data_IF_764973925467
#
_entry.id   IF_764973925467
#
_cell.length_a   1.000
_cell.length_b   1.000
_cell.length_c   1.000
_cell.angle_alpha   90.00
_cell.angle_beta   90.00
_cell.angle_gamma   90.00
#
_symmetry.space_group_name_H-M   'P 1'
#
loop_
_entity.id
_entity.type
_entity.pdbx_description
1 polymer ?
#
# COMPACT_ATOMS: atom_id res chain seq x y z
N UNK A 1 -19.97 -7.16 44.93
CA UNK A 1 -19.16 -5.41 45.19
C UNK A 1 -17.55 -6.22 45.20
N UNK A 2 -16.60 -4.84 44.73
CA UNK A 2 -15.07 -5.16 44.34
C UNK A 2 -14.99 -5.64 43.30
N UNK A 3 -14.42 -4.65 42.08
CA UNK A 3 -13.87 -4.25 41.40
C UNK A 3 -12.42 -4.69 41.35
N UNK A 4 -11.53 -4.90 41.10
CA UNK A 4 -10.12 -4.80 40.35
C UNK A 4 -9.77 -5.24 38.83
N UNK A 5 -9.35 -4.03 38.42
CA UNK A 5 -8.49 -3.79 37.26
C UNK A 5 -7.27 -3.73 37.41
N UNK A 6 -6.35 -4.83 36.63
CA UNK A 6 -4.96 -4.31 36.32
C UNK A 6 -5.26 -4.33 35.27
N UNK A 7 -4.34 -3.27 34.93
CA UNK A 7 -4.02 -3.10 33.68
C UNK A 7 -2.58 -3.80 33.63
N UNK A 8 -2.05 -4.44 32.44
CA UNK A 8 -0.57 -4.71 31.83
C UNK A 8 -0.48 -3.81 30.33
N UNK A 9 0.01 -2.81 30.65
CA UNK A 9 0.70 -1.61 29.07
C UNK A 9 2.18 -2.32 29.55
N UNK A 10 2.46 -3.08 28.80
CA UNK A 10 4.05 -3.06 28.88
C UNK A 10 4.35 -2.40 27.50
N UNK A 11 4.66 -1.36 27.96
CA UNK A 11 5.60 -0.13 26.72
C UNK A 11 6.75 -0.82 27.13
N UNK A 12 7.34 -1.35 25.61
CA UNK A 12 8.55 -1.50 25.22
C UNK A 12 9.17 -1.09 23.80
N UNK A 13 10.05 0.32 23.86
CA UNK A 13 9.96 1.14 22.76
C UNK A 13 11.92 0.65 22.87
N UNK A 14 11.68 -0.27 21.72
CA UNK A 14 13.10 -0.50 21.34
C UNK A 14 13.08 -0.50 19.63
N UNK A 15 13.72 0.10 19.15
CA UNK A 15 13.94 0.66 18.05
C UNK A 15 14.05 -0.42 16.80
N UNK A 16 13.22 -0.58 15.75
CA UNK A 16 13.07 -1.82 14.49
C UNK A 16 11.49 -1.53 14.54
N UNK A 17 10.71 -0.83 13.52
CA UNK A 17 9.92 -0.86 12.72
C UNK A 17 9.73 -2.66 12.32
N UNK A 18 9.59 -3.48 13.21
CA UNK A 18 9.16 -5.19 12.80
C UNK A 18 7.78 -4.73 12.58
N UNK A 19 7.15 -4.68 11.02
CA UNK A 19 6.01 -4.61 10.97
C UNK A 19 4.89 -5.02 11.78
N UNK A 20 3.98 -4.83 12.60
CA UNK A 20 2.96 -5.35 13.53
C UNK A 20 2.33 -6.57 13.01
N UNK A 21 2.25 -7.98 13.54
CA UNK A 21 1.79 -9.19 13.00
C UNK A 21 0.95 -9.33 12.01
N UNK A 22 -0.38 -8.16 12.39
CA UNK A 22 -1.35 -7.89 11.73
C UNK A 22 -1.31 -7.10 10.33
N UNK A 23 -0.21 -6.58 10.48
CA UNK A 23 -0.08 -5.65 9.15
C UNK A 23 0.89 -6.54 8.28
N UNK A 24 1.52 -7.60 8.66
CA UNK A 24 1.97 -8.54 7.48
C UNK A 24 0.88 -9.74 7.05
N UNK A 25 0.19 -10.06 7.65
CA UNK A 25 -1.14 -10.03 7.18
C UNK A 25 -2.07 -9.81 6.40
N UNK A 26 -2.14 -8.46 6.46
CA UNK A 26 -2.77 -7.46 5.47
C UNK A 26 -2.15 -7.45 4.20
N UNK A 27 -0.86 -6.81 4.66
CA UNK A 27 0.62 -7.10 3.34
C UNK A 27 0.26 -7.97 2.44
N UNK A 28 0.28 -9.49 2.75
CA UNK A 28 -0.30 -10.92 1.91
C UNK A 28 -1.17 -10.81 1.69
N UNK A 29 -2.51 -10.68 1.96
CA UNK A 29 -3.61 -10.50 1.43
C UNK A 29 -3.51 -9.34 0.42
N UNK A 30 -3.26 -8.83 0.64
CA UNK A 30 -3.04 -7.44 -0.36
C UNK A 30 -2.03 -8.06 -1.88
N UNK A 31 -1.26 -8.94 -1.56
CA UNK A 31 -0.28 -9.22 -2.53
C UNK A 31 -0.75 -11.02 -2.91
N UNK A 32 -1.59 -11.30 -2.33
CA UNK A 32 -2.07 -12.30 -2.50
C UNK A 32 -3.48 -11.83 -4.07
N UNK A 33 -4.39 -10.93 -3.84
CA UNK A 33 -5.25 -10.14 -4.31
C UNK A 33 -4.32 -9.54 -5.70
N UNK A 34 -3.45 -9.03 -5.74
CA UNK A 34 -2.69 -8.34 -6.64
C UNK A 34 -2.21 -9.63 -7.51
N UNK A 35 -1.24 -10.62 -7.06
CA UNK A 35 -0.69 -12.00 -8.20
C UNK A 35 -2.25 -12.11 -8.78
N UNK A 36 -3.64 -12.79 -8.10
CA UNK A 36 -4.68 -13.01 -8.66
C UNK A 36 -4.92 -12.55 -10.21
N UNK A 37 -5.32 -10.97 -9.85
CA UNK A 37 -5.52 -10.09 -10.68
C UNK A 37 -4.50 -9.85 -12.25
N UNK A 38 -3.40 -9.85 -11.50
CA UNK A 38 -2.12 -10.12 -12.52
C UNK A 38 -2.35 -11.02 -13.55
N UNK A 39 -2.32 -12.42 -13.18
CA UNK A 39 -2.96 -13.28 -13.60
C UNK A 39 -4.03 -12.98 -14.75
N UNK A 40 -5.47 -12.47 -14.28
CA UNK A 40 -6.57 -12.05 -14.65
C UNK A 40 -6.02 -11.41 -16.07
N UNK A 41 -5.33 -10.17 -16.20
CA UNK A 41 -4.87 -8.80 -16.86
C UNK A 41 -3.64 -10.13 -18.40
N UNK A 42 -3.19 -10.92 -17.27
CA UNK A 42 -2.22 -11.66 -18.57
C UNK A 42 -3.07 -12.35 -19.34
N UNK A 43 -4.27 -12.71 -19.04
CA UNK A 43 -5.21 -13.91 -19.71
C UNK A 43 -6.14 -12.98 -20.24
N UNK A 44 -6.14 -11.23 -20.69
CA UNK A 44 -7.15 -10.65 -21.13
C UNK A 44 -8.43 -10.80 -20.90
N UNK A 45 -8.42 -11.09 -19.12
CA UNK A 45 -9.98 -11.34 -18.96
C UNK A 45 -10.69 -9.77 -18.00
N UNK A 46 -9.36 -9.04 -18.07
CA UNK A 46 -9.58 -7.88 -17.49
C UNK A 46 -8.73 -6.75 -17.42
N UNK A 47 -9.05 -5.43 -18.24
CA UNK A 47 -8.46 -4.35 -17.83
C UNK A 47 -7.42 -3.84 -17.01
N UNK A 48 -6.14 -3.16 -17.26
CA UNK A 48 -5.19 -2.93 -15.40
C UNK A 48 -6.01 -2.41 -15.03
N UNK A 49 -6.71 -1.27 -15.66
CA UNK A 49 -7.67 -0.38 -14.51
C UNK A 49 -8.49 -0.99 -13.83
N UNK A 50 -9.34 -2.00 -14.49
CA UNK A 50 -10.26 -3.26 -14.00
C UNK A 50 -9.38 -3.50 -13.22
N UNK A 51 -8.85 -3.93 -13.09
CA UNK A 51 -7.25 -4.81 -11.93
C UNK A 51 -7.40 -3.83 -10.68
N UNK A 52 -6.72 -2.69 -10.92
CA UNK A 52 -7.04 -1.49 -10.21
C UNK A 52 -8.11 -1.49 -9.42
N UNK A 53 -8.77 -1.27 -9.81
CA UNK A 53 -10.62 -0.60 -8.97
C UNK A 53 -10.66 -1.99 -8.15
N UNK A 54 -10.49 -2.95 -8.63
CA UNK A 54 -10.69 -4.32 -7.55
C UNK A 54 -9.86 -4.42 -6.37
N UNK A 55 -8.49 -4.30 -6.49
CA UNK A 55 -7.23 -3.95 -5.97
C UNK A 55 -7.89 -3.12 -4.72
N UNK A 56 -8.49 -1.86 -5.10
CA UNK A 56 -8.85 -0.94 -4.01
C UNK A 56 -9.83 -1.47 -3.26
N UNK A 57 -10.79 -1.98 -3.94
CA UNK A 57 -12.01 -2.75 -3.02
C UNK A 57 -11.50 -3.35 -1.68
N UNK A 58 -10.46 -3.95 -2.28
CA UNK A 58 -9.80 -5.04 -1.54
C UNK A 58 -9.13 -4.23 -0.09
N UNK A 59 -7.78 -3.21 -0.62
CA UNK A 59 -7.32 -2.02 0.36
C UNK A 59 -8.26 -1.56 1.19
N UNK A 60 -9.18 -1.07 0.66
CA UNK A 60 -9.89 -0.39 1.70
C UNK A 60 -10.64 -1.40 2.94
N UNK A 61 -11.03 -2.82 2.39
CA UNK A 61 -12.01 -3.71 3.56
C UNK A 61 -10.51 -3.97 3.94
N UNK A 62 -9.19 -3.91 4.08
CA UNK A 62 -8.12 -4.65 5.16
C UNK A 62 -7.54 -3.31 6.02
N UNK A 63 -7.69 -2.56 5.02
CA UNK A 63 -6.78 -0.92 5.52
C UNK A 63 -7.99 -0.01 6.12
N UNK A 64 -8.13 -0.03 5.39
CA UNK A 64 -9.49 1.57 5.64
C UNK A 64 -8.32 2.75 4.73
N UNK A 65 -9.12 3.97 5.20
CA UNK A 65 -8.83 5.10 4.42
C UNK A 65 -7.24 5.42 5.23
N UNK A 66 -6.35 6.04 3.82
CA UNK A 66 -5.11 6.25 4.79
C UNK A 66 -4.48 7.33 3.52
N UNK A 67 -4.24 8.89 3.77
CA UNK A 67 -4.05 8.97 3.07
C UNK A 67 -3.33 9.64 2.27
N UNK A 68 -1.79 8.44 2.30
CA UNK A 68 -0.74 8.14 1.74
C UNK A 68 -0.94 7.24 0.96
N UNK A 69 -1.61 5.97 1.21
CA UNK A 69 -2.54 4.93 0.32
C UNK A 69 -3.32 5.17 -0.55
N UNK A 70 -4.06 6.11 -0.24
CA UNK A 70 -5.55 6.72 -0.86
C UNK A 70 -4.26 7.33 -2.47
N UNK A 71 -3.54 8.29 -2.04
CA UNK A 71 -2.46 9.46 -2.58
C UNK A 71 -1.96 8.45 -4.20
N UNK A 72 -1.03 7.13 -3.34
CA UNK A 72 -0.28 6.32 -3.94
C UNK A 72 -1.26 5.69 -4.85
N UNK A 73 -2.42 4.85 -4.50
CA UNK A 73 -3.12 4.39 -5.08
C UNK A 73 -3.59 4.78 -6.20
N UNK A 74 -4.09 6.37 -6.12
CA UNK A 74 -4.62 6.88 -7.50
C UNK A 74 -3.92 7.47 -8.37
N UNK A 75 -2.52 7.53 -7.99
CA UNK A 75 -1.18 7.26 -8.49
C UNK A 75 -1.28 6.09 -9.72
N UNK A 76 -1.07 4.64 -8.65
CA UNK A 76 -0.76 3.51 -9.58
C UNK A 76 -2.09 3.24 -10.25
N UNK A 77 -3.12 3.50 -10.08
CA UNK A 77 -4.60 3.73 -10.83
C UNK A 77 -4.38 4.42 -12.43
N UNK A 78 -4.19 5.49 -11.77
CA UNK A 78 -4.00 6.83 -13.09
C UNK A 78 -2.60 5.69 -14.50
N UNK A 79 -1.78 5.59 -13.96
CA UNK A 79 -0.45 4.96 -14.78
C UNK A 79 -1.04 3.73 -15.09
N UNK A 80 -1.85 2.49 -14.41
CA UNK A 80 -2.60 1.26 -15.03
C UNK A 80 -3.64 1.86 -16.38
N UNK A 81 -4.33 3.39 -16.45
CA UNK A 81 -4.92 4.11 -17.57
C UNK A 81 -4.24 3.98 -18.53
N UNK A 82 -2.88 4.63 -18.45
CA UNK A 82 -2.18 5.08 -19.77
C UNK A 82 -1.64 3.95 -20.02
N UNK A 83 -1.11 3.09 -19.35
CA UNK A 83 -0.70 1.67 -20.08
C UNK A 83 -1.89 1.11 -20.91
N UNK A 84 -3.11 0.71 -20.63
CA UNK A 84 -4.11 0.46 -21.16
C UNK A 84 -5.23 1.05 -22.50
N UNK A 85 -4.21 2.33 -22.20
CA UNK A 85 -4.28 3.31 -23.61
C UNK A 85 -3.40 2.69 -24.20
N UNK A 86 -2.28 2.44 -24.10
CA UNK A 86 -1.21 2.38 -24.72
C UNK A 86 -0.44 3.97 -24.96
N UNK A 87 -0.52 4.64 -23.74
CA UNK A 87 0.19 5.98 -24.03
C UNK A 87 1.27 6.05 -23.07
N UNK A 88 1.65 4.85 -22.46
CA UNK A 88 2.95 5.09 -21.53
C UNK A 88 3.44 3.63 -21.55
N UNK A 89 4.60 2.82 -21.96
CA UNK A 89 5.58 1.54 -21.74
C UNK A 89 5.76 1.45 -20.47
N UNK A 90 5.52 0.22 -19.94
CA UNK A 90 6.22 -0.55 -18.60
C UNK A 90 7.16 0.10 -18.17
N UNK A 91 8.07 -0.02 -18.84
CA UNK A 91 9.33 0.52 -18.31
C UNK A 91 9.17 2.32 -17.66
N UNK A 92 8.43 2.81 -18.30
CA UNK A 92 7.98 4.31 -18.17
C UNK A 92 6.91 4.32 -16.97
N UNK A 93 6.16 3.87 -16.73
CA UNK A 93 5.27 3.48 -15.59
C UNK A 93 6.22 3.52 -14.76
N UNK A 94 7.17 1.85 -14.85
CA UNK A 94 7.84 1.57 -13.46
C UNK A 94 9.10 3.41 -12.96
N UNK A 95 9.57 4.04 -13.48
CA UNK A 95 10.04 5.05 -13.58
C UNK A 95 9.00 5.76 -12.44
N UNK A 96 7.98 6.21 -13.46
CA UNK A 96 7.23 7.39 -12.90
C UNK A 96 6.45 6.62 -11.02
N UNK A 97 6.39 5.77 -11.18
CA UNK A 97 5.37 5.20 -9.85
C UNK A 97 7.23 4.83 -8.75
N UNK A 98 8.22 4.85 -9.37
CA UNK A 98 9.15 4.84 -8.66
C UNK A 98 9.77 6.14 -8.14
N UNK A 99 9.61 7.19 -9.04
CA UNK A 99 9.34 8.43 -8.51
C UNK A 99 8.28 9.06 -7.17
N UNK A 100 7.35 8.60 -7.81
CA UNK A 100 6.45 8.68 -7.09
C UNK A 100 6.42 8.42 -5.40
N UNK A 101 7.10 7.25 -5.69
CA UNK A 101 7.12 6.72 -3.74
C UNK A 101 8.31 7.44 -2.79
N UNK A 102 9.53 7.67 -3.95
CA UNK A 102 10.60 8.32 -3.25
C UNK A 102 9.95 9.68 -2.94
N UNK A 103 9.27 10.70 -3.78
CA UNK A 103 8.82 11.91 -3.27
C UNK A 103 7.34 11.82 -1.85
N UNK A 104 6.61 10.67 -2.13
CA UNK A 104 5.90 10.16 -1.12
C UNK A 104 6.81 10.10 0.18
N UNK A 105 7.63 9.39 0.16
CA UNK A 105 8.62 8.72 1.77
C UNK A 105 9.18 9.98 1.92
N UNK A 106 9.71 10.94 0.80
CA UNK A 106 9.86 12.23 1.65
C UNK A 106 9.25 12.95 2.53
N UNK A 107 7.87 13.19 1.99
CA UNK A 107 6.90 14.02 2.74
C UNK A 107 6.80 13.05 3.95
N UNK A 108 6.11 11.99 3.92
CA UNK A 108 6.31 11.12 5.18
C UNK A 108 7.24 11.64 6.13
N UNK A 109 8.16 11.05 6.07
CA UNK A 109 9.60 11.77 6.85
C UNK A 109 9.01 12.87 7.90
N UNK A 110 9.04 13.61 7.06
CA UNK A 110 8.67 15.40 7.51
C UNK A 110 7.50 15.65 7.77
N UNK A 111 6.28 14.89 7.54
CA UNK A 111 5.07 15.07 8.28
C UNK A 111 5.13 14.53 9.53
N UNK A 112 4.61 15.95 10.43
CA UNK A 112 4.39 15.71 11.98
C UNK A 112 2.93 15.37 12.64
N UNK A 113 2.44 15.44 11.52
CA UNK A 113 0.54 15.23 11.40
C UNK A 113 0.47 14.11 11.10
N UNK A 114 1.46 12.75 10.70
CA UNK A 114 1.31 11.87 9.84
C UNK A 114 0.06 10.77 11.01
N UNK A 115 -0.71 10.09 10.01
CA UNK A 115 -1.83 9.39 10.45
C UNK A 115 -1.08 7.98 11.57
N UNK A 116 -1.70 7.83 12.92
CA UNK A 116 -1.42 6.93 13.20
C UNK A 116 -1.36 5.52 13.12
N UNK A 117 -1.82 5.59 11.74
CA UNK A 117 -2.23 3.81 11.30
C UNK A 117 -1.00 3.91 10.21
N UNK A 118 0.02 3.05 10.22
CA UNK A 118 0.83 2.33 9.04
C UNK A 118 0.37 2.52 7.89
N UNK A 119 1.30 3.55 6.58
CA UNK A 119 0.22 3.04 5.19
C UNK A 119 0.59 1.72 4.29
N UNK A 120 -0.39 0.76 4.56
CA UNK A 120 0.30 -0.51 4.07
C UNK A 120 0.29 -0.99 2.81
N UNK A 121 -0.43 -0.70 1.70
CA UNK A 121 -0.30 -0.28 0.40
C UNK A 121 0.72 0.41 -0.17
N UNK A 122 1.14 1.35 0.20
CA UNK A 122 2.26 2.73 -0.17
C UNK A 122 3.33 1.40 0.41
N UNK A 123 3.74 0.97 1.61
CA UNK A 123 4.78 0.04 2.13
C UNK A 123 4.62 -1.12 1.17
N UNK A 124 3.55 -1.94 0.63
CA UNK A 124 3.61 -2.86 0.24
C UNK A 124 4.46 -2.31 -1.66
N UNK A 125 4.21 -1.27 -2.51
CA UNK A 125 4.42 -0.19 -2.73
C UNK A 125 5.86 -0.16 -2.82
N UNK A 126 6.07 0.36 -2.17
CA UNK A 126 7.79 0.17 -1.55
C UNK A 126 8.71 -1.15 -1.71
N UNK A 127 8.08 -2.02 -0.94
CA UNK A 127 9.07 -3.45 -0.91
C UNK A 127 9.02 -4.13 -2.44
N UNK A 128 7.69 -3.97 -3.56
CA UNK A 128 7.87 -4.38 -4.76
C UNK A 128 8.89 -3.44 -5.66
N UNK A 129 9.55 -2.19 -5.49
CA UNK A 129 10.22 -1.41 -5.87
C UNK A 129 11.68 -1.17 -5.20
N UNK A 130 11.57 -2.56 -4.19
CA UNK A 130 12.65 -1.93 -3.87
C UNK A 130 13.45 -0.90 -3.25
N UNK A 131 12.68 0.05 -1.94
CA UNK A 131 12.77 1.17 -1.64
C UNK A 131 12.04 0.52 -0.07
N UNK A 132 12.94 1.47 0.81
CA UNK A 132 12.93 1.01 2.22
C UNK A 132 11.39 1.80 2.52
N UNK A 133 10.62 1.11 3.47
CA UNK A 133 9.45 1.10 3.73
C UNK A 133 8.98 3.00 4.70
N UNK A 134 8.54 3.22 4.43
CA UNK A 134 7.52 4.62 5.39
C UNK A 134 7.87 4.66 6.91
#
# INVERSE_FOLDING_TARGET
MLRTIKSLILIAALAGCAAMPWTATRQEALRQEAGYLAGLVKKNKITKVQAADRLDIKRIGLVGQNPYDDEVFAYYRHLAGERDHNRIVPSEAQSLMRKKLAEVRTRYRQDPGKPGKTPVFTNFMMEMYGLPPL
#
